data_IF_939332004907
#
_entry.id   IF_939332004907
#
_cell.length_a   1.000
_cell.length_b   1.000
_cell.length_c   1.000
_cell.angle_alpha   90.00
_cell.angle_beta   90.00
_cell.angle_gamma   90.00
#
_symmetry.space_group_name_H-M   'P 1'
#
loop_
_entity.id
_entity.type
_entity.pdbx_description
1 polymer ?
#
# COMPACT_ATOMS: atom_id res chain seq x y z
N UNK A 1 2.53 11.97 36.93
CA UNK A 1 2.42 12.11 35.48
C UNK A 1 3.17 10.69 34.60
N UNK A 2 2.94 9.70 34.64
CA UNK A 2 3.05 8.62 34.19
C UNK A 2 4.36 8.93 32.71
N UNK A 3 5.11 8.72 32.19
CA UNK A 3 5.84 8.62 30.74
C UNK A 3 5.38 7.98 29.77
N UNK A 4 4.96 7.03 30.53
CA UNK A 4 3.95 6.38 29.55
C UNK A 4 2.88 6.94 28.77
N UNK A 5 2.07 7.74 29.71
CA UNK A 5 1.04 8.42 28.99
C UNK A 5 1.21 9.66 28.60
N UNK A 6 2.17 10.26 29.05
CA UNK A 6 2.75 11.90 27.99
C UNK A 6 2.92 10.85 26.23
N UNK A 7 3.86 9.78 26.42
CA UNK A 7 4.35 9.27 24.99
C UNK A 7 2.67 8.79 24.62
N UNK A 8 1.81 8.58 25.06
CA UNK A 8 0.69 8.42 23.93
C UNK A 8 0.21 9.51 23.85
N UNK A 9 -0.21 10.53 25.01
CA UNK A 9 -0.47 11.39 24.22
C UNK A 9 0.32 12.60 23.33
N UNK A 10 1.19 12.50 22.96
CA UNK A 10 1.95 12.91 21.61
C UNK A 10 1.89 11.73 20.55
N UNK A 11 1.67 10.84 20.72
CA UNK A 11 1.42 10.28 19.95
C UNK A 11 -0.15 10.35 18.74
N UNK A 12 -0.87 10.95 19.97
CA UNK A 12 -2.41 10.96 20.01
C UNK A 12 -2.14 12.62 18.78
N UNK A 13 -1.69 13.24 19.21
CA UNK A 13 -1.48 14.58 18.98
C UNK A 13 -0.83 14.75 17.46
N UNK A 14 0.30 13.91 17.27
CA UNK A 14 0.56 14.08 16.51
C UNK A 14 -0.05 13.19 15.45
N UNK A 15 -0.83 12.01 15.18
CA UNK A 15 -1.84 11.43 14.89
C UNK A 15 -2.70 12.81 14.23
N UNK A 16 -3.18 13.27 15.26
CA UNK A 16 -4.52 14.52 14.99
C UNK A 16 -3.85 15.28 14.26
N UNK A 17 -2.67 15.71 14.68
CA UNK A 17 -2.37 16.79 13.42
C UNK A 17 -2.38 16.25 11.83
N UNK A 18 -1.93 15.20 11.60
CA UNK A 18 -1.43 14.04 10.39
C UNK A 18 -2.92 14.17 9.92
N UNK A 19 -3.79 13.82 10.19
CA UNK A 19 -5.16 13.96 9.71
C UNK A 19 -5.99 14.55 9.41
N UNK A 20 -5.62 16.38 10.11
CA UNK A 20 -5.99 17.59 9.90
C UNK A 20 -7.24 17.63 11.21
N UNK A 21 -7.10 16.92 12.19
CA UNK A 21 -8.26 16.89 13.30
C UNK A 21 -7.64 17.96 14.24
N UNK A 22 -8.49 19.02 14.29
CA UNK A 22 -7.97 20.30 15.60
C UNK A 22 -8.26 20.38 16.76
N UNK A 23 -9.72 18.96 17.33
CA UNK A 23 -9.79 18.63 18.61
C UNK A 23 -9.30 17.56 19.23
N UNK A 24 -8.85 17.79 20.34
CA UNK A 24 -8.59 16.26 21.37
C UNK A 24 -9.80 16.55 22.56
N UNK A 25 -10.25 14.97 22.43
CA UNK A 25 -10.73 15.05 23.98
C UNK A 25 -10.61 16.08 25.06
N UNK A 26 -9.34 15.91 25.61
CA UNK A 26 -9.26 17.14 26.75
C UNK A 26 -9.15 18.21 26.70
N UNK A 27 -8.96 18.64 25.13
CA UNK A 27 -9.50 20.56 24.96
C UNK A 27 -11.15 20.92 24.87
N UNK A 28 -11.62 19.68 24.34
CA UNK A 28 -13.16 19.58 24.65
C UNK A 28 -13.50 20.07 26.21
N UNK A 29 -12.72 18.93 26.60
CA UNK A 29 -13.50 18.99 28.24
C UNK A 29 -13.03 20.16 29.17
N UNK A 30 -11.93 20.80 28.78
CA UNK A 30 -11.00 21.78 28.91
C UNK A 30 -12.01 23.21 28.56
N UNK A 31 -12.69 23.11 27.36
CA UNK A 31 -13.35 24.52 26.84
C UNK A 31 -14.36 24.93 28.05
N UNK A 32 -13.98 26.36 28.03
CA UNK A 32 -14.77 27.02 29.09
C UNK A 32 -15.30 28.43 27.87
N UNK A 33 -17.04 28.39 27.52
CA UNK A 33 -17.50 29.45 27.24
C UNK A 33 -17.78 30.24 27.59
N UNK A 34 -17.57 31.41 26.93
CA UNK A 34 -18.18 32.65 27.34
C UNK A 34 -19.68 33.02 27.00
N UNK A 35 -20.37 32.93 28.50
CA UNK A 35 -21.88 32.99 28.58
C UNK A 35 -22.40 34.61 27.98
N UNK A 36 -23.59 35.02 27.51
CA UNK A 36 -24.49 36.10 26.93
C UNK A 36 -25.73 35.92 27.19
N UNK A 37 -26.36 37.19 27.31
CA UNK A 37 -27.41 37.50 27.52
C UNK A 37 -28.87 36.22 27.36
N UNK A 38 -28.79 36.00 25.88
CA UNK A 38 -29.21 35.04 25.31
C UNK A 38 -27.68 33.35 24.70
N UNK A 39 -28.14 32.40 25.51
CA UNK A 39 -27.51 31.42 24.85
C UNK A 39 -27.86 30.37 25.00
N UNK A 40 -27.32 28.86 24.59
CA UNK A 40 -27.16 27.84 25.65
C UNK A 40 -27.80 27.09 26.55
N UNK A 41 -28.09 26.27 27.56
CA UNK A 41 -28.12 25.75 28.78
C UNK A 41 -26.70 25.03 28.91
N UNK A 42 -26.19 25.88 30.34
CA UNK A 42 -25.15 25.27 30.36
C UNK A 42 -24.71 23.68 30.71
N UNK A 43 -25.55 23.19 31.43
CA UNK A 43 -26.01 21.88 31.77
C UNK A 43 -26.13 20.65 30.44
N UNK A 44 -27.23 21.34 29.41
CA UNK A 44 -27.25 20.64 27.74
C UNK A 44 -26.06 20.55 27.33
N UNK A 45 -25.02 21.87 27.14
CA UNK A 45 -24.08 22.15 26.34
C UNK A 45 -22.99 20.92 26.96
N UNK A 46 -22.62 20.79 28.38
CA UNK A 46 -22.27 19.69 29.24
C UNK A 46 -22.13 18.60 28.56
N UNK A 47 -23.62 18.03 28.98
CA UNK A 47 -23.81 16.70 29.11
C UNK A 47 -23.67 16.81 27.47
N UNK A 48 -24.10 17.30 26.59
CA UNK A 48 -23.72 16.90 24.79
C UNK A 48 -21.75 16.74 24.47
N UNK A 49 -21.35 17.80 25.11
CA UNK A 49 -19.53 17.51 25.17
C UNK A 49 -19.50 16.77 25.52
N UNK A 50 -20.28 16.03 26.78
CA UNK A 50 -19.36 14.61 27.14
C UNK A 50 -19.96 13.19 26.40
N UNK A 51 -20.95 13.30 25.59
CA UNK A 51 -21.24 12.38 24.52
C UNK A 51 -20.04 12.64 23.29
N UNK A 52 -19.81 13.93 22.78
CA UNK A 52 -18.60 13.87 21.52
C UNK A 52 -17.74 13.74 22.36
N UNK A 53 -17.25 13.64 23.45
CA UNK A 53 -16.08 13.80 24.22
C UNK A 53 -15.66 11.95 24.18
N UNK A 54 -17.09 11.09 24.27
CA UNK A 54 -16.92 9.35 23.99
C UNK A 54 -16.63 9.57 22.96
N UNK A 55 -16.84 9.72 21.85
CA UNK A 55 -17.23 9.80 20.55
C UNK A 55 -15.83 9.71 20.29
N UNK A 56 -15.17 11.07 20.28
CA UNK A 56 -13.67 10.79 20.06
C UNK A 56 -12.73 9.77 20.84
N UNK A 57 -13.11 9.42 21.52
CA UNK A 57 -12.22 8.37 22.29
C UNK A 57 -12.78 7.28 21.65
N UNK A 58 -13.94 6.74 21.32
CA UNK A 58 -13.77 5.90 20.43
C UNK A 58 -13.39 5.56 18.63
N UNK A 59 -13.28 7.00 18.43
CA UNK A 59 -12.91 7.20 17.22
C UNK A 59 -10.73 7.18 17.10
N UNK A 60 -10.44 7.72 18.30
CA UNK A 60 -9.19 7.26 18.58
C UNK A 60 -9.01 5.98 18.64
N UNK A 61 -9.51 5.22 18.96
CA UNK A 61 -9.29 3.79 19.31
C UNK A 61 -9.63 2.85 18.33
N UNK A 62 -10.36 3.38 17.26
CA UNK A 62 -10.77 2.88 16.08
C UNK A 62 -9.63 3.01 15.09
N UNK A 63 -9.30 4.34 14.96
CA UNK A 63 -7.92 4.58 13.98
C UNK A 63 -6.72 3.82 14.60
N UNK A 64 -6.38 4.19 15.65
CA UNK A 64 -5.08 3.01 16.47
C UNK A 64 -5.66 1.97 15.72
N UNK A 65 -6.30 1.18 15.91
CA UNK A 65 -6.54 -0.14 15.55
C UNK A 65 -5.90 -0.49 14.27
N UNK A 66 -7.34 0.59 13.31
CA UNK A 66 -6.94 0.40 11.76
C UNK A 66 -5.43 0.41 11.17
N UNK A 67 -4.57 1.61 12.31
CA UNK A 67 -3.37 2.24 11.42
C UNK A 67 -2.48 1.35 11.68
N UNK A 68 -2.58 0.15 13.20
CA UNK A 68 -2.23 -0.73 13.58
C UNK A 68 -2.19 -2.48 12.67
N UNK A 69 -3.43 -2.46 11.97
CA UNK A 69 -3.62 -3.50 11.21
C UNK A 69 -2.72 -2.93 9.65
N UNK A 70 -3.11 -1.58 9.39
CA UNK A 70 -2.26 -1.22 8.09
C UNK A 70 -1.28 -1.37 8.20
N UNK A 71 -0.12 -1.30 9.37
CA UNK A 71 1.14 -1.34 9.31
C UNK A 71 1.34 -2.88 9.40
N UNK A 72 0.85 -3.79 10.08
CA UNK A 72 0.67 -4.81 10.07
C UNK A 72 0.95 -5.65 8.69
N UNK A 73 -0.10 -5.44 7.92
CA UNK A 73 -0.41 -5.52 6.40
C UNK A 73 0.83 -5.22 5.79
N UNK A 74 1.26 -3.87 6.08
CA UNK A 74 2.30 -3.55 4.98
C UNK A 74 4.09 -4.42 5.59
N UNK A 75 3.89 -4.64 6.79
CA UNK A 75 5.23 -5.64 6.79
C UNK A 75 5.29 -6.68 6.09
N UNK A 76 3.48 -7.91 6.50
CA UNK A 76 3.61 -8.68 5.44
C UNK A 76 3.76 -8.76 4.50
N UNK A 77 3.21 -7.80 3.94
CA UNK A 77 3.10 -7.32 2.29
C UNK A 77 5.04 -7.22 1.79
N UNK A 78 5.53 -6.40 2.84
CA UNK A 78 7.50 -6.39 2.46
C UNK A 78 8.01 -7.44 3.16
N UNK A 79 7.88 -8.58 3.41
CA UNK A 79 8.25 -9.96 4.28
C UNK A 79 7.71 -10.91 2.73
N UNK A 80 7.00 -10.93 2.31
CA UNK A 80 6.36 -11.82 1.53
C UNK A 80 7.26 -11.03 -0.01
N UNK A 81 7.55 -9.95 -0.38
CA UNK A 81 8.20 -9.19 -1.34
C UNK A 81 10.10 -9.88 -1.24
N UNK A 82 10.43 -9.76 -0.24
CA UNK A 82 11.72 -10.39 0.81
C UNK A 82 11.85 -11.70 0.26
N UNK A 83 10.94 -12.06 0.92
CA UNK A 83 11.21 -13.74 0.77
C UNK A 83 10.35 -14.64 -0.60
N UNK A 84 9.67 -13.45 -1.39
CA UNK A 84 9.94 -13.84 -3.19
C UNK A 84 10.98 -13.55 -3.75
N UNK A 85 11.82 -12.85 -3.06
CA UNK A 85 13.40 -12.75 -3.70
C UNK A 85 13.71 -13.87 -4.30
N UNK A 86 13.51 -15.06 -4.22
CA UNK A 86 14.42 -15.81 -5.34
C UNK A 86 13.93 -15.08 -6.68
N UNK A 87 15.06 -15.40 -7.06
CA UNK A 87 14.96 -15.11 -8.63
C UNK A 87 13.60 -14.98 -9.72
N UNK A 88 12.98 -14.15 -10.17
CA UNK A 88 12.71 -14.59 -11.05
C UNK A 88 13.55 -14.83 -12.18
N UNK A 89 13.80 -16.61 -11.84
CA UNK A 89 14.80 -16.74 -13.12
C UNK A 89 14.31 -16.36 -14.68
N UNK A 90 15.29 -14.84 -14.61
CA UNK A 90 15.56 -14.55 -16.33
C UNK A 90 16.35 -15.59 -16.54
N UNK A 91 15.86 -16.20 -17.54
CA UNK A 91 16.87 -16.82 -18.56
C UNK A 91 16.93 -16.08 -19.13
N UNK A 92 18.25 -15.98 -18.80
CA UNK A 92 18.62 -14.84 -19.96
C UNK A 92 19.42 -15.83 -20.66
N UNK A 93 18.65 -15.80 -21.78
CA UNK A 93 19.12 -16.60 -23.10
C UNK A 93 19.84 -15.22 -23.34
N UNK A 94 21.66 -16.21 -23.59
CA UNK A 94 22.47 -15.58 -23.99
C UNK A 94 22.58 -15.57 -25.99
N UNK A 95 22.33 -14.20 -26.30
CA UNK A 95 22.45 -13.86 -27.44
C UNK A 95 22.87 -15.04 -28.85
N UNK A 96 24.12 -15.66 -28.47
CA UNK A 96 25.37 -16.32 -28.76
C UNK A 96 24.24 -17.76 -29.09
N UNK A 97 23.70 -17.92 -28.28
CA UNK A 97 22.75 -19.39 -28.09
C UNK A 97 21.91 -19.14 -28.81
N UNK A 98 20.96 -17.84 -29.28
CA UNK A 98 19.95 -17.25 -30.02
C UNK A 98 20.60 -17.79 -31.65
N UNK A 99 21.61 -16.91 -32.07
CA UNK A 99 22.17 -16.70 -33.00
C UNK A 99 22.81 -18.78 -33.53
N UNK A 100 22.96 -19.59 -32.52
CA UNK A 100 23.62 -20.47 -33.08
C UNK A 100 22.52 -21.66 -33.53
N UNK A 101 21.15 -21.41 -32.57
CA UNK A 101 19.53 -21.88 -32.52
C UNK A 101 18.88 -21.49 -34.15
N UNK A 102 19.47 -20.28 -34.66
CA UNK A 102 18.95 -19.52 -35.82
C UNK A 102 19.30 -20.77 -36.95
N UNK A 103 20.61 -20.90 -36.78
CA UNK A 103 21.85 -21.00 -37.64
C UNK A 103 21.39 -22.71 -38.17
N UNK A 104 21.43 -23.28 -37.04
CA UNK A 104 20.69 -24.76 -37.18
C UNK A 104 19.58 -24.66 -37.81
N UNK A 105 18.60 -24.29 -37.77
CA UNK A 105 17.26 -23.91 -37.70
C UNK A 105 17.05 -23.75 -39.61
N UNK A 106 18.07 -22.66 -39.99
CA UNK A 106 17.81 -22.14 -41.09
C UNK A 106 18.77 -23.04 -42.07
N UNK A 107 19.66 -24.09 -41.58
CA UNK A 107 20.57 -25.41 -42.28
C UNK A 107 19.22 -26.56 -42.87
N UNK A 108 18.71 -26.47 -41.41
CA UNK A 108 17.33 -28.07 -41.62
C UNK A 108 16.28 -27.33 -42.37
N UNK A 109 15.77 -26.07 -42.72
CA UNK A 109 15.06 -25.15 -43.59
C UNK A 109 15.55 -25.72 -45.08
N UNK A 110 16.94 -25.42 -44.82
CA UNK A 110 17.70 -25.73 -46.65
C UNK A 110 17.79 -26.97 -47.00
N UNK A 111 17.86 -27.98 -46.21
CA UNK A 111 17.84 -29.31 -46.45
C UNK A 111 16.54 -29.59 -46.69
N UNK A 112 15.75 -29.35 -46.05
CA UNK A 112 14.12 -29.37 -46.31
C UNK A 112 14.05 -29.10 -47.57
N UNK A 113 14.25 -27.87 -47.57
CA UNK A 113 13.44 -27.20 -48.93
C UNK A 113 14.67 -27.62 -50.55
N UNK A 114 15.85 -28.22 -50.59
CA UNK A 114 16.31 -28.97 -51.58
C UNK A 114 15.62 -30.70 -51.45
N UNK A 115 15.23 -30.90 -50.37
CA UNK A 115 14.00 -31.90 -50.61
C UNK A 115 12.67 -32.31 -51.04
N UNK A 116 12.15 -31.34 -50.92
CA UNK A 116 10.67 -30.60 -51.28
C UNK A 116 10.41 -30.24 -52.45
N UNK A 117 11.77 -29.38 -53.08
CA UNK A 117 11.75 -29.41 -54.75
C UNK A 117 12.38 -29.90 -55.46
N UNK A 118 11.65 -30.54 -56.51
CA UNK A 118 12.24 -31.14 -57.69
C UNK A 118 12.48 -29.97 -58.57
N UNK A 119 13.18 -30.01 -59.09
CA UNK A 119 13.74 -28.91 -60.16
C UNK A 119 12.34 -28.87 -61.44
N UNK A 120 11.75 -27.84 -61.45
CA UNK A 120 11.38 -28.06 -62.87
C UNK A 120 11.95 -28.68 -63.72
N UNK A 121 11.78 -29.54 -64.75
CA UNK A 121 12.33 -29.52 -65.96
C UNK A 121 12.20 -28.73 -66.98
N UNK A 122 12.99 -27.68 -67.08
CA UNK A 122 12.71 -26.74 -68.34
C UNK A 122 13.80 -27.64 -69.63
N UNK A 123 12.72 -28.34 -69.99
CA UNK A 123 13.06 -28.95 -71.36
C UNK A 123 13.19 -27.72 -72.55
N UNK A 124 14.62 -27.62 -72.95
CA UNK A 124 14.61 -26.81 -73.92
C UNK A 124 15.12 -26.94 -75.29
N UNK A 125 14.44 -27.75 -76.46
CA UNK A 125 14.66 -28.46 -77.58
C UNK A 125 15.43 -29.58 -77.65
#
# INVERSE_FOLDING_TARGET
>A
MDEHMQRRLDKQRKLFKQLGIHLDALSIHEKVFNTKLRGYDPEEVDSYLDEIISDYERFYATISDLMDKWQEQQVALRDMKSGSRSEPERFTIDPKQIEDIVLKMEYNLRQLKTKIRPEPDFFVD
#
